data_IF_826173584683
#
_entry.id   IF_826173584683
#
_cell.length_a   1.000
_cell.length_b   1.000
_cell.length_c   1.000
_cell.angle_alpha   90.00
_cell.angle_beta   90.00
_cell.angle_gamma   90.00
#
_symmetry.space_group_name_H-M   'P 1'
#
loop_
_entity.id
_entity.type
_entity.pdbx_description
1 polymer ?
#
# COMPACT_ATOMS: atom_id res chain seq x y z
N UNK A 1 4.33 6.20 -2.18
CA UNK A 1 3.41 6.23 -3.23
C UNK A 1 3.67 7.95 -4.13
N UNK A 2 3.63 8.82 -3.52
CA UNK A 2 4.10 10.04 -4.40
C UNK A 2 5.78 10.54 -4.96
N UNK A 3 6.12 10.14 -3.84
CA UNK A 3 8.00 10.11 -4.42
C UNK A 3 7.94 8.90 -5.96
N UNK A 4 7.15 7.64 -5.89
CA UNK A 4 7.30 7.03 -7.00
C UNK A 4 6.24 7.52 -8.40
N UNK A 5 5.46 7.88 -8.21
CA UNK A 5 4.58 8.55 -8.92
C UNK A 5 5.44 10.21 -9.81
N UNK A 6 5.76 10.70 -8.61
CA UNK A 6 6.62 11.57 -9.39
C UNK A 6 7.87 11.54 -10.15
N UNK A 7 8.69 10.21 -9.83
CA UNK A 7 9.88 9.52 -10.33
C UNK A 7 9.17 9.24 -12.04
N UNK A 8 7.98 8.60 -11.94
CA UNK A 8 7.25 7.59 -13.15
C UNK A 8 6.81 8.63 -14.23
N UNK A 9 6.17 9.47 -13.45
CA UNK A 9 5.15 11.05 -14.48
C UNK A 9 6.19 11.80 -14.95
N UNK A 10 7.23 12.12 -14.62
CA UNK A 10 7.96 13.24 -14.64
C UNK A 10 8.36 12.25 -16.39
N UNK A 11 9.07 11.94 -16.84
CA UNK A 11 9.13 10.75 -17.88
C UNK A 11 8.04 11.08 -18.73
N UNK A 12 6.89 11.31 -18.49
CA UNK A 12 5.92 11.65 -19.38
C UNK A 12 5.28 13.31 -19.63
N UNK A 13 6.69 14.27 -19.45
CA UNK A 13 6.41 15.70 -18.66
C UNK A 13 5.34 16.71 -17.97
N UNK A 14 4.86 15.27 -17.17
CA UNK A 14 3.85 15.94 -16.26
C UNK A 14 5.09 16.69 -14.96
N UNK A 15 4.35 17.81 -15.22
CA UNK A 15 5.15 18.78 -13.71
C UNK A 15 4.04 18.59 -12.45
N UNK A 16 4.76 18.58 -10.99
CA UNK A 16 3.94 18.78 -9.80
C UNK A 16 4.01 19.60 -9.29
N UNK A 17 3.12 20.09 -8.52
CA UNK A 17 3.04 21.08 -7.39
C UNK A 17 2.29 19.49 -6.29
N UNK A 18 3.36 19.59 -5.04
CA UNK A 18 4.02 19.22 -3.90
C UNK A 18 3.65 20.00 -3.12
N UNK A 19 2.36 20.30 -1.94
CA UNK A 19 2.50 20.76 -0.82
C UNK A 19 2.52 20.18 0.47
N UNK A 20 3.21 18.72 0.70
CA UNK A 20 2.68 17.53 1.91
C UNK A 20 2.63 18.55 2.90
N UNK A 21 1.49 17.97 3.74
CA UNK A 21 1.10 18.11 5.23
C UNK A 21 1.79 17.02 5.77
N UNK A 22 2.39 16.52 5.72
CA UNK A 22 2.98 14.88 6.33
C UNK A 22 3.71 15.21 7.15
N UNK A 23 3.69 14.93 8.71
CA UNK A 23 5.09 14.92 9.47
C UNK A 23 6.06 14.47 9.29
N UNK A 24 6.28 13.35 8.14
CA UNK A 24 7.30 13.19 7.06
C UNK A 24 7.90 13.96 5.65
N UNK A 25 7.11 14.97 5.73
CA UNK A 25 7.64 15.85 4.35
C UNK A 25 9.03 16.32 4.56
N UNK A 26 9.66 16.57 5.47
CA UNK A 26 10.98 16.80 5.34
C UNK A 26 12.08 15.94 5.14
N UNK A 27 11.46 14.26 5.05
CA UNK A 27 12.53 13.38 4.31
C UNK A 27 12.45 13.51 2.69
N UNK A 28 11.14 14.11 2.51
CA UNK A 28 11.49 14.50 0.94
C UNK A 28 11.42 16.12 0.16
N UNK A 29 11.64 16.73 1.25
CA UNK A 29 11.65 18.12 0.72
C UNK A 29 10.50 18.69 0.07
N UNK A 30 9.08 18.24 0.16
CA UNK A 30 7.84 18.41 -0.08
C UNK A 30 6.74 19.33 0.91
N UNK A 31 7.38 19.85 1.88
CA UNK A 31 6.45 20.19 2.90
C UNK A 31 6.06 21.76 2.86
N UNK A 32 4.62 21.41 2.60
CA UNK A 32 4.05 22.78 2.02
C UNK A 32 4.60 24.42 3.43
N UNK A 33 4.50 25.42 2.65
CA UNK A 33 5.31 26.57 3.45
C UNK A 33 4.15 27.54 3.08
N UNK A 34 3.50 27.75 2.21
CA UNK A 34 2.99 28.52 2.12
C UNK A 34 0.90 28.44 1.78
N UNK A 35 0.75 27.67 2.49
CA UNK A 35 -0.92 27.08 2.22
C UNK A 35 -1.58 28.30 3.25
N UNK A 36 -2.70 28.68 2.39
CA UNK A 36 -3.50 29.68 3.30
C UNK A 36 -4.72 29.50 4.14
N UNK A 37 -4.93 27.94 4.15
CA UNK A 37 -6.32 27.39 4.49
C UNK A 37 -5.84 26.23 5.43
N UNK A 38 -5.22 25.30 4.52
CA UNK A 38 -4.96 23.85 4.92
C UNK A 38 -3.38 24.07 5.72
N UNK A 39 -3.54 23.63 7.08
CA UNK A 39 -2.37 23.27 8.02
C UNK A 39 -2.67 21.51 8.25
N UNK A 40 -1.50 21.35 9.08
CA UNK A 40 -0.97 20.06 9.55
C UNK A 40 -2.10 19.49 10.50
N UNK A 41 -3.13 20.61 11.18
CA UNK A 41 -4.13 20.33 12.08
C UNK A 41 -5.70 19.86 11.52
N UNK A 42 -5.79 20.89 10.38
CA UNK A 42 -6.79 20.59 9.46
C UNK A 42 -6.51 19.56 8.52
N UNK A 43 -6.01 19.19 7.80
CA UNK A 43 -5.75 18.72 6.81
C UNK A 43 -6.26 17.20 6.57
N UNK A 44 -6.46 16.36 7.98
CA UNK A 44 -7.47 15.16 7.74
C UNK A 44 -8.90 15.60 7.96
N UNK A 45 -9.33 16.46 8.48
CA UNK A 45 -10.14 16.38 9.11
C UNK A 45 -10.96 17.79 8.95
N UNK A 46 -11.38 17.59 7.12
CA UNK A 46 -11.49 18.42 6.47
C UNK A 46 -13.40 18.64 6.47
N UNK A 47 -13.69 19.45 6.49
CA UNK A 47 -15.43 19.90 6.64
C UNK A 47 -15.89 20.53 5.80
N UNK A 48 -17.31 21.24 5.34
CA UNK A 48 -17.60 21.96 4.39
C UNK A 48 -17.53 23.10 4.67
N UNK A 49 -16.97 23.88 5.47
CA UNK A 49 -16.79 25.40 5.70
C UNK A 49 -15.40 25.53 5.25
N UNK A 50 -14.44 24.63 5.17
CA UNK A 50 -12.99 24.34 5.05
C UNK A 50 -13.30 24.05 3.67
N UNK A 51 -13.73 23.35 3.00
CA UNK A 51 -13.94 23.47 1.91
C UNK A 51 -14.64 24.48 1.04
N UNK A 52 -15.27 25.16 1.85
CA UNK A 52 -15.97 26.64 0.81
C UNK A 52 -15.06 27.71 0.92
N UNK A 53 -14.31 27.77 2.01
CA UNK A 53 -13.83 28.53 2.70
C UNK A 53 -11.74 28.11 1.30
N UNK A 54 -11.66 26.97 0.98
CA UNK A 54 -10.27 26.70 0.77
C UNK A 54 -11.19 27.33 -1.24
N UNK A 55 -12.08 26.91 -1.60
CA UNK A 55 -12.80 27.28 -2.58
C UNK A 55 -12.40 28.53 -3.06
N UNK A 56 -12.87 29.60 -2.24
CA UNK A 56 -12.86 30.73 -2.51
C UNK A 56 -12.02 31.65 -2.35
N UNK A 57 -10.63 31.14 -1.65
CA UNK A 57 -9.39 31.22 -1.60
C UNK A 57 -8.25 31.45 -2.89
N UNK A 58 -8.66 29.55 -3.42
CA UNK A 58 -8.00 29.68 -4.21
C UNK A 58 -8.80 29.57 -5.52
N UNK A 59 -9.89 30.15 -5.83
CA UNK A 59 -10.39 29.95 -7.06
C UNK A 59 -9.70 31.16 -8.32
N UNK A 60 -9.26 31.52 -7.79
CA UNK A 60 -8.66 32.95 -8.65
C UNK A 60 -7.65 32.99 -8.28
N UNK A 61 -6.54 31.94 -7.84
CA UNK A 61 -4.80 31.65 -7.59
C UNK A 61 -4.67 31.12 -8.98
N UNK A 62 -3.23 31.94 -9.04
CA UNK A 62 -2.74 31.51 -9.98
C UNK A 62 -1.68 30.74 -10.68
N UNK A 63 -1.21 29.81 -9.04
CA UNK A 63 -0.70 28.87 -9.20
C UNK A 63 -1.95 27.74 -9.18
N UNK A 64 -3.63 27.44 -8.98
CA UNK A 64 -4.37 26.69 -8.75
C UNK A 64 -4.75 26.61 -9.99
N UNK A 65 -4.51 27.93 -10.91
CA UNK A 65 -5.33 28.14 -12.28
C UNK A 65 -4.65 27.27 -13.14
N UNK A 66 -3.05 26.81 -12.96
CA UNK A 66 -2.41 26.27 -13.56
C UNK A 66 -2.63 24.60 -13.70
N UNK A 67 -3.13 24.45 -12.77
CA UNK A 67 -3.40 22.92 -12.22
C UNK A 67 -4.69 22.16 -13.38
N UNK A 68 -4.16 21.10 -13.93
CA UNK A 68 -5.13 20.80 -14.94
C UNK A 68 -5.72 19.14 -14.24
N UNK A 69 -4.96 19.10 -13.01
CA UNK A 69 -5.18 17.70 -12.33
C UNK A 69 -4.89 17.74 -10.81
N UNK A 70 -6.25 17.41 -10.34
CA UNK A 70 -6.09 17.21 -8.68
C UNK A 70 -5.79 15.32 -8.46
N UNK A 71 -4.41 14.73 -7.70
CA UNK A 71 -4.38 13.72 -7.26
C UNK A 71 -4.34 13.61 -6.13
N UNK A 72 -5.24 12.66 -5.37
CA UNK A 72 -4.91 12.39 -3.85
C UNK A 72 -4.40 11.08 -3.48
N UNK A 73 -4.01 10.58 -2.44
CA UNK A 73 -3.58 9.22 -2.35
C UNK A 73 -3.78 9.07 -0.66
N UNK A 74 -3.04 9.65 -0.02
CA UNK A 74 -3.38 9.37 1.56
C UNK A 74 -3.62 10.97 2.31
N UNK A 75 -4.98 11.13 3.01
CA UNK A 75 -6.28 10.55 2.47
C UNK A 75 -6.92 10.45 0.89
N UNK A 76 -7.35 9.94 0.59
CA UNK A 76 -8.48 9.80 -0.43
C UNK A 76 -9.51 11.40 -0.20
N UNK A 77 -9.77 11.54 1.28
CA UNK A 77 -10.93 11.71 1.71
C UNK A 77 -10.36 14.02 1.25
N UNK A 78 -9.73 13.56 1.09
CA UNK A 78 -8.80 15.48 0.66
C UNK A 78 -9.22 15.68 -0.68
N UNK A 79 -9.54 14.57 -1.43
CA UNK A 79 -10.19 15.03 -2.70
C UNK A 79 -11.28 15.79 -3.02
N UNK A 80 -12.37 15.71 -1.74
CA UNK A 80 -13.50 16.40 -1.67
C UNK A 80 -13.25 17.86 -2.03
N UNK A 81 -12.04 18.47 -1.46
CA UNK A 81 -12.04 19.68 -1.48
C UNK A 81 -11.68 20.51 -2.53
N UNK A 82 -11.17 19.74 -3.69
CA UNK A 82 -10.81 19.99 -4.94
C UNK A 82 -11.76 20.09 -6.22
N UNK A 83 -13.57 19.12 -5.15
CA UNK A 83 -14.35 18.67 -6.05
C UNK A 83 -14.95 19.95 -6.58
N UNK A 84 -14.97 21.33 -6.47
CA UNK A 84 -15.58 22.68 -6.58
C UNK A 84 -14.67 23.24 -7.98
N UNK A 85 -13.45 22.98 -8.28
CA UNK A 85 -12.83 23.20 -9.12
C UNK A 85 -12.86 22.94 -10.62
N UNK A 86 -14.03 21.72 -10.57
CA UNK A 86 -14.44 21.15 -12.01
C UNK A 86 -13.27 20.90 -12.92
N UNK A 87 -12.22 20.63 -12.24
CA UNK A 87 -11.12 19.94 -12.81
C UNK A 87 -11.05 18.40 -12.50
N UNK A 88 -10.01 17.89 -13.33
CA UNK A 88 -9.86 15.98 -13.10
C UNK A 88 -9.21 15.79 -12.03
N UNK A 89 -10.13 14.90 -11.27
CA UNK A 89 -9.50 14.34 -9.69
C UNK A 89 -8.91 12.59 -10.50
N UNK A 90 -7.92 12.01 -9.62
CA UNK A 90 -7.13 10.94 -9.41
C UNK A 90 -7.26 10.47 -8.03
N UNK A 91 -7.99 9.77 -7.69
CA UNK A 91 -8.16 8.97 -6.70
C UNK A 91 -7.60 8.11 -6.73
N UNK A 92 -6.44 7.86 -5.74
CA UNK A 92 -5.65 6.36 -5.70
C UNK A 92 -5.73 5.88 -4.13
N UNK A 93 -6.34 5.20 -3.60
CA UNK A 93 -6.27 4.75 -1.86
C UNK A 93 -5.15 3.93 -1.87
N UNK A 94 -4.00 4.59 -1.02
CA UNK A 94 -2.91 3.70 -1.14
C UNK A 94 -2.64 2.99 0.48
N UNK A 95 -4.07 2.54 0.77
CA UNK A 95 -4.44 2.18 2.01
C UNK A 95 -6.18 2.16 2.34
N UNK A 96 -6.99 1.51 3.24
CA UNK A 96 -8.40 2.00 3.51
C UNK A 96 -8.90 3.28 3.27
N UNK A 97 -10.09 3.58 2.53
CA UNK A 97 -9.93 4.96 2.13
C UNK A 97 -10.85 5.87 3.07
N UNK A 98 -11.12 4.96 3.43
CA UNK A 98 -12.11 5.97 4.96
C UNK A 98 -11.22 6.51 5.70
N UNK A 99 -9.55 6.90 5.27
CA UNK A 99 -8.91 7.97 6.51
C UNK A 99 -9.39 8.70 6.54
N UNK A 100 -9.57 9.05 8.08
CA UNK A 100 -10.22 10.28 8.03
C UNK A 100 -11.61 10.46 8.04
N UNK A 101 -12.14 9.81 7.76
CA UNK A 101 -13.77 9.66 7.78
C UNK A 101 -14.33 8.37 8.35
N UNK A 102 -13.84 8.34 9.86
CA UNK A 102 -14.51 7.39 10.79
C UNK A 102 -16.23 7.32 11.45
N UNK A 103 -16.22 8.31 11.16
CA UNK A 103 -17.93 8.44 11.96
C UNK A 103 -18.87 7.71 10.51
N UNK A 104 -20.18 6.87 11.03
CA UNK A 104 -20.65 5.77 10.10
C UNK A 104 -21.29 7.56 8.90
N UNK A 105 -21.74 8.37 9.63
CA UNK A 105 -22.10 9.62 8.64
C UNK A 105 -21.17 10.25 7.22
N UNK A 106 -19.64 10.48 7.97
CA UNK A 106 -18.74 10.76 6.79
C UNK A 106 -18.43 10.22 6.15
N UNK A 107 -17.99 8.44 6.43
CA UNK A 107 -18.03 7.65 5.72
C UNK A 107 -19.33 7.70 4.56
N UNK A 108 -20.45 7.33 4.90
CA UNK A 108 -21.59 7.38 4.09
C UNK A 108 -21.05 8.82 3.28
N UNK A 109 -21.50 9.88 3.45
CA UNK A 109 -20.97 10.94 2.72
C UNK A 109 -19.61 11.10 1.70
N UNK A 110 -18.04 10.36 2.37
CA UNK A 110 -17.12 9.87 1.53
C UNK A 110 -17.52 9.15 0.08
N UNK A 111 -18.20 8.07 0.29
CA UNK A 111 -19.09 7.49 -0.26
C UNK A 111 -19.86 7.50 -1.69
N UNK A 112 -20.57 8.75 -1.38
CA UNK A 112 -21.28 9.50 -2.06
C UNK A 112 -20.70 10.47 -3.09
N UNK A 113 -19.76 11.14 -2.18
CA UNK A 113 -18.46 11.81 -2.80
C UNK A 113 -17.89 11.19 -4.36
N UNK A 114 -17.40 9.90 -3.95
CA UNK A 114 -16.50 9.09 -4.88
C UNK A 114 -17.39 8.71 -5.87
N UNK A 115 -18.63 8.65 -5.58
CA UNK A 115 -19.76 7.90 -6.99
C UNK A 115 -19.88 9.13 -7.14
N UNK A 116 -19.66 10.58 -7.31
CA UNK A 116 -19.87 11.72 -8.08
C UNK A 116 -18.92 12.13 -8.93
N UNK A 117 -17.33 12.11 -8.27
CA UNK A 117 -16.45 11.55 -9.00
C UNK A 117 -16.20 11.20 -9.56
N UNK A 118 -16.68 9.47 -9.81
CA UNK A 118 -16.93 8.54 -10.82
C UNK A 118 -17.55 8.63 -11.72
N UNK A 119 -18.60 9.60 -11.64
CA UNK A 119 -19.65 9.75 -12.83
C UNK A 119 -19.11 10.39 -13.56
N UNK A 120 -18.10 11.66 -13.79
CA UNK A 120 -17.45 11.82 -14.83
C UNK A 120 -16.38 10.77 -15.43
N UNK A 121 -16.52 11.04 -16.73
CA UNK A 121 -15.17 10.45 -17.24
C UNK A 121 -13.73 10.67 -17.60
N UNK A 122 -13.78 11.83 -16.85
CA UNK A 122 -12.47 12.76 -17.12
C UNK A 122 -11.74 12.02 -15.60
N UNK A 123 -12.28 11.63 -14.59
CA UNK A 123 -11.69 11.23 -13.51
C UNK A 123 -11.45 9.79 -13.16
N UNK A 124 -10.66 9.48 -12.23
CA UNK A 124 -10.16 8.06 -11.91
C UNK A 124 -10.20 7.68 -10.75
N UNK A 125 -10.75 6.51 -10.12
CA UNK A 125 -10.87 6.14 -9.31
C UNK A 125 -9.68 4.67 -8.88
N UNK A 126 -8.50 4.64 -8.43
CA UNK A 126 -7.83 3.44 -7.95
C UNK A 126 -7.38 3.11 -6.61
N UNK A 127 -7.44 1.63 -6.79
CA UNK A 127 -5.95 1.33 -5.25
C UNK A 127 -4.58 1.23 -5.71
N UNK A 128 -4.31 1.98 -5.18
CA UNK A 128 -2.65 1.18 -5.21
C UNK A 128 -2.00 -0.33 -5.32
N UNK A 129 -3.25 -1.22 -5.06
CA UNK A 129 -3.11 -2.67 -4.95
C UNK A 129 -4.71 -3.03 -4.86
N UNK A 130 -4.86 -4.06 -4.84
CA UNK A 130 -5.89 -4.64 -5.67
C UNK A 130 -6.68 -5.09 -4.05
N UNK A 131 -6.79 -5.49 -2.92
CA UNK A 131 -6.99 -4.97 -1.87
C UNK A 131 -7.86 -3.87 -1.84
N UNK A 132 -7.23 -2.81 -1.71
CA UNK A 132 -8.01 -1.23 -1.80
C UNK A 132 -8.63 -0.89 -2.76
N UNK A 133 -8.50 -1.32 -4.15
CA UNK A 133 -9.59 -1.61 -5.41
C UNK A 133 -11.06 -2.11 -4.97
N UNK A 134 -10.78 -3.67 -4.70
CA UNK A 134 -11.49 -4.38 -3.60
C UNK A 134 -12.39 -3.62 -2.65
N UNK A 135 -11.87 -3.36 -1.85
CA UNK A 135 -12.11 -2.41 -0.78
C UNK A 135 -13.19 -1.10 -1.08
N UNK A 136 -13.05 -0.36 -1.85
CA UNK A 136 -13.42 0.67 -2.72
C UNK A 136 -14.90 0.00 -3.11
N UNK A 137 -14.48 -0.99 -4.27
CA UNK A 137 -15.71 -1.64 -4.91
C UNK A 137 -16.71 -2.36 -3.96
N UNK A 138 -16.61 -2.85 -2.90
CA UNK A 138 -17.11 -3.37 -2.03
C UNK A 138 -18.18 -2.18 -1.24
N UNK A 139 -17.72 -1.52 -0.72
CA UNK A 139 -18.54 -0.14 0.02
C UNK A 139 -19.21 0.82 -0.97
N UNK A 140 -18.91 1.29 -2.36
CA UNK A 140 -19.01 2.21 -3.24
C UNK A 140 -19.71 1.75 -4.41
N UNK A 141 -19.66 0.55 -4.62
CA UNK A 141 -19.70 -0.05 -5.89
C UNK A 141 -19.28 0.15 -7.27
N UNK A 142 -18.12 1.28 -7.05
CA UNK A 142 -16.91 1.81 -8.28
C UNK A 142 -16.38 0.50 -8.67
N UNK A 143 -16.47 0.64 -10.22
CA UNK A 143 -15.48 -0.22 -10.58
C UNK A 143 -14.09 0.81 -11.02
N UNK A 144 -13.36 -0.28 -9.62
CA UNK A 144 -11.59 0.34 -9.38
C UNK A 144 -10.80 -0.01 -10.78
N UNK A 145 -10.03 0.71 -10.91
CA UNK A 145 -8.13 0.08 -11.31
C UNK A 145 -7.63 -0.54 -10.56
N UNK A 146 -6.29 -1.51 -10.68
CA UNK A 146 -4.82 -1.21 -9.92
C UNK A 146 -4.07 -0.30 -10.65
N UNK A 147 -3.54 0.72 -9.45
CA UNK A 147 -2.59 1.68 -10.02
C UNK A 147 -1.60 1.16 -9.04
N UNK A 148 -0.46 0.00 -9.33
CA UNK A 148 0.56 -0.03 -8.17
C UNK A 148 1.54 0.92 -8.05
N UNK A 149 2.67 0.80 -7.18
CA UNK A 149 3.47 1.73 -6.88
C UNK A 149 4.64 0.85 -8.32
N UNK A 150 5.79 1.25 -8.70
CA UNK A 150 6.80 0.60 -9.51
C UNK A 150 7.84 1.03 -8.99
N UNK A 151 8.25 1.76 -7.97
CA UNK A 151 9.05 1.82 -7.22
C UNK A 151 10.61 2.18 -7.70
N UNK A 152 10.51 2.12 -8.59
CA UNK A 152 11.89 2.33 -9.90
C UNK A 152 13.17 3.48 -9.54
N UNK A 153 12.93 4.25 -8.90
CA UNK A 153 13.84 5.14 -8.15
C UNK A 153 14.88 4.38 -7.30
N UNK A 154 14.36 3.08 -6.56
CA UNK A 154 15.13 2.20 -6.06
C UNK A 154 16.33 2.14 -6.69
N UNK A 155 16.58 2.22 -8.41
CA UNK A 155 17.73 1.48 -8.96
C UNK A 155 18.95 0.42 -8.59
N UNK A 156 18.41 -0.26 -7.73
CA UNK A 156 18.60 -1.29 -7.54
C UNK A 156 18.48 -2.88 -7.82
N UNK A 157 18.98 -3.85 -8.17
CA UNK A 157 18.43 -5.44 -8.55
C UNK A 157 19.15 -6.10 -7.75
N UNK A 158 18.88 -7.25 -7.54
CA UNK A 158 19.35 -8.34 -6.42
C UNK A 158 20.62 -8.60 -7.26
N UNK A 159 21.29 -8.60 -6.42
CA UNK A 159 23.14 -9.17 -6.10
C UNK A 159 23.75 -9.97 -4.99
N UNK A 160 22.92 -11.08 -4.43
CA UNK A 160 23.31 -11.51 -3.22
C UNK A 160 24.72 -11.83 -3.38
N UNK A 161 25.31 -12.19 -1.98
CA UNK A 161 26.35 -12.19 -1.07
C UNK A 161 26.20 -13.18 -0.37
N UNK A 162 25.61 -14.63 -0.53
CA UNK A 162 25.22 -15.74 0.24
C UNK A 162 25.84 -15.77 1.54
N UNK A 163 26.45 -15.32 1.46
CA UNK A 163 27.50 -14.94 3.50
C UNK A 163 26.68 -14.01 4.32
N UNK A 164 25.78 -13.46 3.66
CA UNK A 164 25.27 -12.29 4.57
C UNK A 164 24.03 -13.05 4.60
N UNK A 165 23.26 -12.78 6.05
CA UNK A 165 22.12 -13.11 6.66
C UNK A 165 20.68 -12.97 5.62
N UNK A 166 19.52 -13.85 5.98
CA UNK A 166 18.79 -13.75 5.63
C UNK A 166 17.80 -12.33 6.13
N UNK A 167 17.01 -11.35 5.67
CA UNK A 167 16.56 -10.38 6.63
C UNK A 167 15.36 -10.76 6.82
N UNK A 168 14.78 -10.95 8.38
CA UNK A 168 13.51 -10.55 8.82
C UNK A 168 12.99 -8.96 8.31
N UNK A 169 11.63 -8.78 7.70
CA UNK A 169 11.31 -7.46 7.76
C UNK A 169 10.90 -7.30 9.03
N UNK A 170 10.08 -5.76 9.42
CA UNK A 170 9.47 -5.08 10.21
C UNK A 170 8.30 -6.18 10.17
N UNK A 171 8.05 -6.48 11.97
CA UNK A 171 7.06 -7.00 11.99
C UNK A 171 6.38 -5.69 13.48
N UNK A 172 4.73 -5.58 13.11
CA UNK A 172 4.51 -4.17 14.08
C UNK A 172 3.63 -5.43 15.49
N UNK A 173 3.04 -6.81 14.85
CA UNK A 173 2.48 -7.33 15.93
C UNK A 173 3.70 -7.61 16.90
N UNK A 174 3.91 -7.10 18.05
CA UNK A 174 4.97 -7.21 19.44
C UNK A 174 5.03 -8.69 19.73
N UNK A 175 3.61 -9.17 20.35
CA UNK A 175 3.53 -10.57 20.81
C UNK A 175 3.80 -11.45 20.10
N UNK A 176 3.61 -11.83 18.61
CA UNK A 176 3.46 -12.05 17.67
C UNK A 176 5.31 -12.37 17.30
N UNK A 177 5.91 -11.54 17.38
CA UNK A 177 7.40 -11.68 16.72
C UNK A 177 8.11 -12.52 17.63
N UNK A 178 7.93 -12.38 19.26
CA UNK A 178 8.66 -13.37 20.40
C UNK A 178 8.13 -14.18 19.61
N UNK A 179 6.72 -15.25 19.69
CA UNK A 179 6.85 -16.37 19.59
C UNK A 179 7.22 -16.96 17.93
N UNK A 180 7.27 -16.03 16.69
CA UNK A 180 7.51 -16.26 15.65
C UNK A 180 9.48 -16.69 15.92
N UNK A 181 9.94 -15.70 16.67
CA UNK A 181 11.58 -15.95 16.46
C UNK A 181 11.37 -17.23 17.24
N UNK A 182 11.03 -17.82 18.22
CA UNK A 182 10.91 -18.75 18.95
C UNK A 182 10.61 -20.04 17.93
N UNK A 183 9.49 -20.32 17.50
CA UNK A 183 9.04 -21.36 16.50
C UNK A 183 10.47 -21.46 15.61
N UNK A 184 10.88 -20.22 14.96
CA UNK A 184 11.60 -20.24 14.00
C UNK A 184 12.86 -20.93 14.60
N UNK A 185 13.36 -20.58 15.40
CA UNK A 185 14.89 -21.56 16.53
C UNK A 185 14.75 -22.19 16.74
N UNK A 186 13.32 -23.09 17.16
CA UNK A 186 13.10 -24.26 17.35
C UNK A 186 12.59 -25.18 16.13
N UNK A 187 12.75 -24.62 14.76
CA UNK A 187 12.54 -25.39 13.79
C UNK A 187 14.03 -25.25 13.09
N UNK A 188 14.82 -24.19 13.23
CA UNK A 188 16.42 -24.86 13.10
C UNK A 188 17.03 -25.88 13.28
N UNK A 189 16.89 -26.05 14.87
CA UNK A 189 17.21 -26.72 15.84
C UNK A 189 16.99 -28.06 15.57
N UNK A 190 15.41 -28.59 15.18
CA UNK A 190 15.20 -29.48 15.00
C UNK A 190 15.61 -30.51 13.36
N UNK A 191 15.59 -29.50 12.09
CA UNK A 191 16.08 -29.71 11.59
C UNK A 191 17.09 -29.59 11.40
N UNK A 192 18.47 -29.18 11.98
CA UNK A 192 19.73 -29.44 11.74
C UNK A 192 20.26 -28.31 10.71
N UNK A 193 19.51 -27.61 10.58
CA UNK A 193 19.52 -26.65 9.38
C UNK A 193 20.20 -25.66 9.65
N UNK A 194 21.41 -24.81 9.46
CA UNK A 194 22.25 -23.90 9.99
C UNK A 194 22.27 -22.61 8.35
N UNK A 195 21.19 -21.95 8.90
CA UNK A 195 21.12 -20.47 7.96
C UNK A 195 20.79 -19.31 8.82
N UNK A 196 21.91 -18.66 8.49
CA UNK A 196 21.81 -17.15 9.14
C UNK A 196 20.80 -16.04 8.81
N UNK A 197 19.67 -15.98 10.24
CA UNK A 197 18.50 -15.04 9.93
C UNK A 197 18.56 -13.95 10.88
N UNK A 198 18.19 -12.69 10.51
CA UNK A 198 18.71 -11.65 11.76
C UNK A 198 17.28 -10.61 11.08
N UNK A 199 16.85 -9.74 12.31
CA UNK A 199 15.53 -8.61 11.81
C UNK A 199 16.59 -7.69 11.39
N UNK A 200 15.68 -6.73 10.56
CA UNK A 200 16.43 -5.98 9.58
C UNK A 200 16.66 -4.57 10.52
N UNK A 201 15.99 -4.22 11.66
CA UNK A 201 16.95 -3.25 12.60
C UNK A 201 18.13 -3.83 13.34
N UNK A 202 18.43 -4.95 13.33
CA UNK A 202 19.53 -5.86 13.88
C UNK A 202 20.67 -5.34 13.03
N UNK A 203 20.71 -5.43 11.66
CA UNK A 203 21.63 -4.92 10.93
C UNK A 203 21.86 -3.58 10.46
N UNK A 204 20.53 -2.97 10.43
CA UNK A 204 20.49 -1.70 10.10
C UNK A 204 19.41 -0.62 10.84
N UNK A 205 20.19 -0.41 11.84
CA UNK A 205 19.99 0.32 13.10
C UNK A 205 18.60 2.09 12.35
N UNK A 206 19.27 2.47 11.80
CA UNK A 206 18.46 3.91 11.21
C UNK A 206 18.17 3.99 9.92
N UNK A 207 19.14 3.67 9.12
CA UNK A 207 18.59 3.89 7.52
C UNK A 207 19.43 2.48 6.84
N UNK A 208 19.56 2.38 5.24
CA UNK A 208 20.11 1.69 4.27
C UNK A 208 19.87 2.06 3.10
N UNK A 209 20.72 1.81 2.45
CA UNK A 209 20.87 1.68 0.58
C UNK A 209 19.80 0.62 0.45
N UNK A 210 19.19 0.95 -0.76
CA UNK A 210 18.57 0.10 -1.36
C UNK A 210 19.39 -1.10 -2.16
N UNK A 211 20.65 -0.96 -2.26
CA UNK A 211 21.79 -1.62 -3.25
C UNK A 211 22.22 -2.88 -1.94
N UNK A 212 22.15 -2.72 -0.54
CA UNK A 212 22.75 -3.13 0.55
C UNK A 212 21.74 -3.91 0.97
N UNK A 213 20.48 -3.73 1.01
CA UNK A 213 19.23 -5.02 0.97
C UNK A 213 19.43 -5.70 -0.21
N UNK A 214 19.79 -5.75 -1.53
CA UNK A 214 19.60 -6.26 -2.41
C UNK A 214 21.08 -7.41 -2.57
N UNK A 215 21.66 -7.11 -1.84
CA UNK A 215 23.00 -7.92 -1.41
C UNK A 215 22.54 -9.38 -0.15
N UNK A 216 21.48 -9.31 0.39
CA UNK A 216 20.99 -10.26 1.08
C UNK A 216 20.38 -11.26 0.19
N UNK A 217 20.47 -12.76 0.88
CA UNK A 217 19.98 -13.96 -0.17
C UNK A 217 18.41 -13.70 0.15
N UNK A 218 17.69 -13.22 0.65
CA UNK A 218 15.59 -13.12 0.41
C UNK A 218 15.57 -12.25 1.73
N UNK A 219 14.23 -11.66 1.90
CA UNK A 219 13.82 -11.38 2.55
C UNK A 219 12.33 -12.12 3.56
N UNK A 220 12.31 -12.32 4.97
CA UNK A 220 11.29 -12.84 4.79
C UNK A 220 10.00 -12.06 5.97
N UNK A 221 8.66 -12.02 4.88
CA UNK A 221 7.81 -11.32 5.53
C UNK A 221 7.22 -12.14 6.89
N UNK A 222 7.18 -11.28 7.97
CA UNK A 222 5.70 -11.47 8.79
C UNK A 222 4.83 -10.24 8.62
N UNK A 223 3.52 -10.40 7.34
CA UNK A 223 3.21 -9.00 7.04
C UNK A 223 2.46 -8.23 8.36
N UNK A 224 2.36 -7.21 8.69
CA UNK A 224 1.19 -6.84 9.55
C UNK A 224 0.08 -5.65 8.54
N UNK A 225 0.57 -5.08 7.23
CA UNK A 225 -0.87 -4.41 6.58
C UNK A 225 -0.71 -5.63 5.18
N UNK A 226 -1.70 -5.47 4.30
CA UNK A 226 -2.09 -5.97 3.05
C UNK A 226 -1.08 -6.08 2.22
N UNK A 227 -0.41 -4.22 2.38
CA UNK A 227 0.36 -3.61 1.37
C UNK A 227 1.02 -2.44 1.52
N UNK A 228 2.19 -2.43 1.94
CA UNK A 228 3.22 -1.59 2.21
C UNK A 228 4.51 -1.26 1.13
N UNK A 229 4.97 0.13 1.19
CA UNK A 229 5.82 0.43 0.19
C UNK A 229 6.96 0.17 0.19
N UNK A 230 7.72 -0.57 1.13
CA UNK A 230 8.92 -1.53 0.94
C UNK A 230 8.66 -2.78 0.70
N UNK A 231 7.44 -3.42 0.67
CA UNK A 231 7.06 -3.97 -0.04
C UNK A 231 7.17 -4.56 -1.82
N UNK A 232 6.54 -2.87 -2.22
CA UNK A 232 6.87 -2.97 -3.81
C UNK A 232 8.72 -2.22 -4.29
N UNK A 233 8.97 -1.22 -3.09
CA UNK A 233 10.41 -1.71 -3.35
C UNK A 233 11.49 -2.88 -3.30
N UNK A 234 11.12 -3.93 -2.62
CA UNK A 234 11.84 -5.26 -2.31
C UNK A 234 11.15 -5.69 -3.71
N UNK A 235 10.25 -6.56 -3.68
CA UNK A 235 9.62 -7.32 -5.40
C UNK A 235 10.27 -6.34 -6.56
N UNK A 236 10.16 -5.25 -6.46
CA UNK A 236 11.13 -4.43 -7.71
C UNK A 236 12.38 -4.41 -8.02
N UNK A 237 13.09 -4.60 -6.90
CA UNK A 237 14.67 -5.00 -7.15
C UNK A 237 14.87 -6.48 -7.05
N UNK A 238 13.90 -7.19 -7.29
CA UNK A 238 13.94 -8.48 -7.61
C UNK A 238 14.32 -9.80 -6.35
N UNK A 239 14.24 -8.90 -5.06
CA UNK A 239 14.76 -9.93 -4.09
C UNK A 239 13.80 -11.05 -4.05
N UNK A 240 14.27 -12.17 -3.69
CA UNK A 240 13.55 -13.25 -3.10
C UNK A 240 12.79 -13.13 -2.06
N UNK A 241 11.37 -12.81 -1.92
CA UNK A 241 10.53 -12.67 -0.81
C UNK A 241 9.80 -13.81 -0.27
N UNK A 242 9.65 -14.56 1.21
CA UNK A 242 9.27 -15.42 1.44
C UNK A 242 8.05 -14.82 2.48
N UNK A 243 6.74 -15.57 2.38
CA UNK A 243 5.25 -14.87 3.10
C UNK A 243 4.60 -16.40 3.51
N UNK A 244 3.91 -16.36 5.03
CA UNK A 244 3.35 -17.22 5.11
C UNK A 244 2.04 -17.19 3.97
N UNK A 245 1.60 -18.59 3.57
CA UNK A 245 0.38 -18.94 3.01
C UNK A 245 -0.62 -18.10 3.63
N UNK A 246 -1.91 -17.93 2.60
CA UNK A 246 -2.94 -17.53 2.88
C UNK A 246 -3.44 -18.32 3.98
N UNK A 247 -3.46 -19.44 4.23
CA UNK A 247 -4.04 -20.14 5.48
C UNK A 247 -3.32 -19.71 6.46
N UNK A 248 -2.00 -20.29 6.98
CA UNK A 248 -1.29 -20.06 7.68
C UNK A 248 -1.64 -18.12 8.23
N UNK A 249 -1.20 -17.39 7.21
CA UNK A 249 -1.80 -15.99 7.75
C UNK A 249 -2.74 -15.95 8.43
N UNK A 250 -4.39 -16.18 7.77
CA UNK A 250 -5.78 -15.86 8.27
C UNK A 250 -5.60 -16.55 9.79
N UNK A 251 -4.97 -18.04 10.01
CA UNK A 251 -4.68 -18.43 11.31
C UNK A 251 -3.97 -17.81 12.21
N UNK A 252 -2.45 -17.02 11.97
CA UNK A 252 -2.29 -15.96 12.95
C UNK A 252 -2.93 -14.90 13.04
N UNK A 253 -3.70 -14.28 11.78
CA UNK A 253 -4.16 -13.12 12.01
C UNK A 253 -5.73 -13.55 12.62
N UNK A 254 -6.15 -14.47 13.16
CA UNK A 254 -7.00 -14.74 13.36
C UNK A 254 -7.14 -15.09 15.20
N UNK A 255 -5.90 -15.36 14.95
CA UNK A 255 -5.33 -15.87 16.46
C UNK A 255 -4.62 -14.54 17.45
N UNK A 256 -3.87 -13.92 16.27
CA UNK A 256 -2.62 -13.17 16.99
C UNK A 256 -2.60 -11.45 16.84
N UNK A 257 -3.61 -11.13 15.45
CA UNK A 257 -4.00 -10.02 14.95
C UNK A 257 -2.83 -9.75 13.84
N UNK A 258 -1.86 -10.86 13.60
CA UNK A 258 -0.87 -10.17 13.17
C UNK A 258 -0.78 -9.27 11.68
N UNK A 259 -1.94 -9.27 10.83
CA UNK A 259 -2.04 -8.11 9.70
C UNK A 259 -3.06 -6.98 10.95
N UNK A 260 -2.31 -6.70 11.81
CA UNK A 260 -3.75 -5.43 12.36
C UNK A 260 -3.95 -4.63 11.57
N UNK A 261 -3.02 -4.23 11.17
CA UNK A 261 -3.38 -2.43 10.04
C UNK A 261 -4.29 -2.99 8.88
N UNK A 262 -4.67 -4.12 8.65
CA UNK A 262 -5.60 -4.75 7.43
C UNK A 262 -7.05 -3.41 8.04
N UNK A 263 -7.19 -2.97 9.06
CA UNK A 263 -8.25 -2.00 9.20
C UNK A 263 -8.36 -1.15 10.39
N UNK A 264 -8.72 -0.15 10.22
CA UNK A 264 -8.52 1.17 11.27
C UNK A 264 -8.52 0.98 12.45
N UNK A 265 -9.72 -0.05 12.93
CA UNK A 265 -10.05 -0.50 14.09
C UNK A 265 -8.95 -1.24 14.57
N UNK A 266 -8.28 -2.26 14.06
CA UNK A 266 -7.26 -3.05 13.91
C UNK A 266 -6.25 -2.17 14.76
N UNK A 267 -5.54 -0.83 14.05
CA UNK A 267 -4.91 -0.32 14.34
C UNK A 267 -4.71 0.31 15.40
N UNK A 268 -5.66 1.17 16.28
CA UNK A 268 -6.40 1.29 17.20
C UNK A 268 -6.20 0.31 18.45
N UNK A 269 -5.99 -1.01 17.71
CA UNK A 269 -6.66 -2.02 18.64
C UNK A 269 -8.16 -2.19 19.39
N UNK A 270 -8.90 -1.47 18.79
CA UNK A 270 -10.62 -1.41 19.14
C UNK A 270 -11.08 -2.64 17.92
N UNK A 271 -10.83 -3.65 17.62
CA UNK A 271 -10.97 -4.58 16.82
C UNK A 271 -12.70 -4.84 16.87
N UNK A 272 -13.41 -4.79 15.80
CA UNK A 272 -14.82 -5.14 15.19
C UNK A 272 -14.71 -6.29 14.36
N UNK A 273 -16.06 -6.99 14.77
CA UNK A 273 -17.16 -7.88 13.93
C UNK A 273 -17.53 -7.32 13.05
N UNK A 274 -17.69 -5.96 12.80
CA UNK A 274 -18.23 -5.48 11.36
C UNK A 274 -18.13 -3.78 11.06
N UNK A 275 -18.03 -3.69 9.94
CA UNK A 275 -17.48 -1.89 9.42
C UNK A 275 -18.91 -1.44 10.00
N UNK A 276 -19.08 -0.09 9.87
CA UNK A 276 -19.85 1.15 10.54
C UNK A 276 -20.89 1.32 9.27
N UNK A 277 -20.43 0.57 8.07
CA UNK A 277 -21.63 0.96 6.72
C UNK A 277 -21.54 -0.26 6.20
N UNK A 278 -22.63 -0.57 5.95
CA UNK A 278 -22.84 -1.77 4.84
C UNK A 278 -22.09 -2.12 3.66
N UNK A 279 -21.85 -3.22 2.91
CA UNK A 279 -21.11 -3.00 1.41
C UNK A 279 -22.40 -2.75 0.40
N UNK A 280 -22.07 -2.76 -0.80
CA UNK A 280 -23.22 -2.96 -1.68
C UNK A 280 -23.09 -3.76 -2.58
N UNK A 281 -22.24 -4.61 -3.03
CA UNK A 281 -22.26 -5.70 -3.84
C UNK A 281 -22.81 -7.17 -3.50
N UNK A 282 -23.85 -7.12 -2.30
CA UNK A 282 -24.57 -8.42 -2.09
C UNK A 282 -24.13 -8.90 -0.81
N UNK A 283 -24.92 -9.77 -0.47
CA UNK A 283 -24.68 -10.64 1.20
C UNK A 283 -23.75 -11.63 1.05
N UNK A 284 -23.61 -11.91 -0.05
CA UNK A 284 -21.99 -12.81 -0.53
C UNK A 284 -21.03 -12.77 -0.43
N UNK A 285 -20.75 -11.31 -0.54
CA UNK A 285 -19.24 -10.73 -0.13
C UNK A 285 -19.27 -10.21 1.28
N UNK A 286 -18.04 -11.40 2.03
CA UNK A 286 -18.26 -10.82 3.52
C UNK A 286 -17.56 -9.83 4.05
N UNK A 287 -17.92 -9.24 4.97
CA UNK A 287 -17.26 -7.88 5.80
C UNK A 287 -16.14 -7.82 5.76
N UNK A 288 -15.08 -6.46 5.16
CA UNK A 288 -13.91 -6.70 5.25
C UNK A 288 -13.44 -5.77 6.53
N UNK A 289 -14.01 -5.27 7.51
CA UNK A 289 -13.77 -4.81 9.01
C UNK A 289 -14.09 -5.93 10.07
N UNK A 290 -14.63 -7.56 9.48
CA UNK A 290 -14.95 -8.20 10.56
C UNK A 290 -14.03 -8.84 10.81
N UNK A 291 -12.83 -8.84 11.94
CA UNK A 291 -12.23 -9.59 12.96
C UNK A 291 -12.11 -10.97 13.41
N UNK A 292 -13.92 -10.81 13.36
CA UNK A 292 -14.17 -12.29 14.16
C UNK A 292 -14.87 -13.49 13.54
N UNK A 293 -14.63 -13.07 12.62
CA UNK A 293 -15.29 -13.98 10.97
C UNK A 293 -13.73 -14.30 10.24
N UNK A 294 -13.62 -15.90 10.45
CA UNK A 294 -12.12 -16.57 10.33
C UNK A 294 -12.30 -16.58 8.81
N UNK A 295 -13.02 -16.40 8.01
CA UNK A 295 -13.70 -16.83 6.33
C UNK A 295 -13.66 -15.10 5.53
N UNK A 296 -14.29 -14.52 6.38
CA UNK A 296 -14.17 -12.68 6.00
C UNK A 296 -12.98 -12.72 5.86
N UNK A 297 -11.47 -12.54 6.87
CA UNK A 297 -10.61 -12.69 6.76
C UNK A 297 -9.81 -13.32 5.97
N UNK A 298 -10.03 -14.47 5.60
CA UNK A 298 -9.55 -15.56 4.63
C UNK A 298 -9.70 -14.82 2.99
N UNK A 299 -11.17 -14.28 2.77
CA UNK A 299 -11.66 -13.58 1.66
C UNK A 299 -10.91 -12.67 1.66
N UNK A 300 -10.55 -11.38 2.17
CA UNK A 300 -9.84 -10.65 2.01
C UNK A 300 -8.41 -10.80 1.86
N UNK A 301 -7.74 -11.21 2.93
CA UNK A 301 -6.49 -10.84 2.86
C UNK A 301 -5.93 -12.27 1.34
N UNK A 302 -6.33 -12.68 0.72
CA UNK A 302 -5.99 -12.96 -0.37
C UNK A 302 -6.22 -11.87 -1.52
N UNK A 303 -6.47 -10.89 -1.48
CA UNK A 303 -6.09 -9.49 -2.15
C UNK A 303 -5.13 -8.81 -1.54
N UNK A 304 -4.14 -9.34 -1.08
CA UNK A 304 -3.10 -8.42 -0.51
C UNK A 304 -2.43 -8.78 -1.74
N UNK A 305 -1.52 -7.84 -1.58
CA UNK A 305 -0.38 -8.00 -2.78
C UNK A 305 1.11 -8.82 -2.79
N UNK A 306 0.93 -9.75 -1.65
CA UNK A 306 1.97 -10.23 -1.75
C UNK A 306 1.27 -12.10 -1.94
N UNK A 307 0.02 -11.81 -2.12
CA UNK A 307 -0.69 -12.99 -2.87
C UNK A 307 -0.94 -12.93 -4.36
N UNK A 308 -1.00 -11.73 -5.36
CA UNK A 308 -1.27 -11.15 -6.30
C UNK A 308 0.01 -11.10 -7.25
N UNK A 309 1.47 -11.26 -6.76
CA UNK A 309 2.54 -10.94 -7.31
C UNK A 309 3.27 -12.51 -7.66
N UNK A 310 4.01 -12.54 -8.78
CA UNK A 310 4.28 -14.03 -8.79
C UNK A 310 5.76 -14.32 -8.38
N UNK A 311 6.55 -15.38 -8.06
CA UNK A 311 7.48 -15.72 -7.56
C UNK A 311 7.71 -15.67 -6.23
N UNK A 312 6.53 -15.28 -5.42
CA UNK A 312 6.46 -15.13 -3.91
C UNK A 312 6.80 -16.65 -3.82
N UNK A 313 7.68 -17.04 -2.22
CA UNK A 313 7.79 -18.16 -1.88
C UNK A 313 7.05 -18.34 -0.78
N UNK A 314 5.79 -19.25 -0.49
CA UNK A 314 5.13 -19.08 0.29
C UNK A 314 5.70 -20.41 1.46
N UNK A 315 5.07 -20.07 2.39
CA UNK A 315 5.68 -21.34 3.57
C UNK A 315 4.10 -21.54 4.48
N UNK A 316 3.82 -23.29 4.78
CA UNK A 316 2.54 -23.14 5.86
C UNK A 316 2.87 -23.75 6.94
N UNK A 317 4.20 -23.43 7.38
CA UNK A 317 5.38 -23.59 8.63
C UNK A 317 6.57 -23.30 8.90
N UNK A 318 7.09 -23.30 10.27
CA UNK A 318 8.95 -22.71 10.50
C UNK A 318 9.21 -23.96 9.24
N UNK A 319 9.36 -24.88 10.04
CA UNK A 319 10.02 -26.21 9.15
C UNK A 319 9.64 -25.99 7.37
N UNK A 320 8.57 -25.55 6.74
CA UNK A 320 8.40 -25.33 5.91
C UNK A 320 9.31 -24.49 5.40
N UNK A 321 9.20 -23.24 5.97
CA UNK A 321 10.14 -21.95 5.51
C UNK A 321 11.88 -22.48 5.89
N UNK A 322 12.13 -23.07 6.79
CA UNK A 322 13.51 -23.41 7.08
C UNK A 322 13.98 -24.33 6.15
N UNK A 323 13.52 -25.32 5.39
CA UNK A 323 13.40 -25.84 4.07
C UNK A 323 13.88 -25.52 3.03
N UNK A 324 12.99 -24.43 2.91
CA UNK A 324 12.81 -23.58 1.36
C UNK A 324 14.24 -22.27 1.66
N UNK A 325 14.84 -21.76 2.53
CA UNK A 325 15.48 -20.78 2.80
C UNK A 325 16.45 -21.25 2.60
N UNK A 326 17.04 -23.00 3.04
CA UNK A 326 18.16 -23.71 1.89
C UNK A 326 17.96 -24.51 0.72
N UNK A 327 16.99 -24.88 0.13
CA UNK A 327 16.16 -25.26 -0.81
C UNK A 327 16.20 -24.71 -2.12
N UNK A 328 15.83 -23.10 -1.86
CA UNK A 328 14.77 -22.46 -2.84
C UNK A 328 16.51 -22.00 -3.78
N UNK A 329 16.20 -22.06 -5.08
CA UNK A 329 17.04 -21.37 -6.15
C UNK A 329 16.70 -20.16 -6.57
N UNK A 330 17.85 -19.12 -5.51
CA UNK A 330 16.82 -17.75 -5.17
C UNK A 330 17.55 -17.00 -6.26
N UNK A 331 18.88 -17.48 -7.55
CA UNK A 331 18.38 -17.14 -8.56
C UNK A 331 17.29 -17.00 -9.69
N UNK A 332 17.65 -17.77 -9.88
CA UNK A 332 16.09 -18.41 -10.68
C UNK A 332 14.37 -17.53 -10.22
N UNK A 333 14.20 -17.48 -8.99
CA UNK A 333 13.43 -16.74 -8.42
C UNK A 333 13.63 -15.32 -9.18
N UNK A 334 14.89 -14.60 -8.74
CA UNK A 334 15.11 -13.22 -9.00
C UNK A 334 15.14 -12.99 -10.84
N UNK A 335 14.92 -14.20 -10.81
CA UNK A 335 15.40 -13.78 -12.88
C UNK A 335 14.23 -13.43 -13.22
N UNK A 336 13.36 -15.09 -12.95
CA UNK A 336 12.00 -14.77 -13.26
C UNK A 336 11.13 -13.42 -12.72
N UNK A 337 11.33 -13.07 -11.48
CA UNK A 337 10.81 -11.86 -10.82
C UNK A 337 11.17 -10.44 -12.00
N UNK A 338 12.35 -10.63 -12.35
CA UNK A 338 13.12 -9.68 -13.30
C UNK A 338 12.00 -9.72 -14.41
N UNK A 339 11.94 -10.69 -15.48
CA UNK A 339 11.13 -11.01 -16.48
C UNK A 339 9.77 -10.54 -16.07
N UNK A 340 9.23 -10.40 -15.24
CA UNK A 340 7.89 -10.43 -14.88
C UNK A 340 7.58 -8.72 -14.24
N UNK A 341 9.15 -8.21 -13.68
CA UNK A 341 8.79 -6.58 -13.64
C UNK A 341 9.15 -5.76 -14.90
N UNK A 342 10.20 -6.73 -15.81
CA UNK A 342 9.76 -5.70 -16.82
C UNK A 342 8.69 -5.38 -17.74
N UNK A 343 7.67 -6.17 -17.69
CA UNK A 343 6.65 -6.40 -18.57
C UNK A 343 5.35 -5.58 -17.63
N UNK A 344 5.46 -5.74 -16.27
CA UNK A 344 4.71 -4.83 -15.55
C UNK A 344 5.13 -3.22 -15.56
N UNK A 345 6.26 -2.48 -15.74
CA UNK A 345 6.52 -1.78 -15.78
C UNK A 345 6.48 -0.88 -16.95
N UNK A 346 6.39 -2.20 -18.34
CA UNK A 346 5.62 -1.03 -19.44
C UNK A 346 4.26 -1.05 -19.79
N UNK A 347 3.85 -2.02 -18.87
CA UNK A 347 2.28 -2.27 -18.61
C UNK A 347 1.33 -0.89 -18.23
N UNK A 348 2.21 -0.77 -16.65
CA UNK A 348 1.96 0.57 -16.39
C UNK A 348 2.11 2.11 -16.56
N UNK A 349 2.84 1.95 -17.46
CA UNK A 349 3.74 3.10 -18.30
C UNK A 349 2.44 3.59 -19.12
N UNK A 350 2.27 2.54 -19.86
CA UNK A 350 1.32 2.61 -21.06
C UNK A 350 -0.27 2.91 -20.58
N UNK A 351 -1.07 2.28 -19.16
CA UNK A 351 -1.87 2.59 -18.69
C UNK A 351 -2.01 4.05 -18.11
N UNK A 352 -0.73 4.95 -17.72
CA UNK A 352 -0.14 6.14 -16.90
C UNK A 352 -0.84 7.26 -18.58
N UNK A 353 -0.04 6.80 -19.80
CA UNK A 353 -0.39 7.41 -20.84
C UNK A 353 -1.52 7.46 -20.92
N UNK A 354 -2.51 6.45 -21.48
CA UNK A 354 -4.13 5.94 -21.33
C UNK A 354 -4.83 7.77 -20.45
N UNK A 355 -4.44 6.98 -19.36
CA UNK A 355 -5.07 8.13 -18.21
C UNK A 355 -4.41 9.60 -18.72
N UNK A 356 -3.68 9.94 -19.00
CA UNK A 356 -3.03 11.50 -19.23
C UNK A 356 -3.57 11.67 -20.03
N UNK A 357 -3.88 11.11 -21.52
CA UNK A 357 -4.27 11.46 -22.40
C UNK A 357 -5.83 11.86 -22.63
N UNK A 358 -6.38 10.91 -21.42
CA UNK A 358 -7.88 11.09 -21.60
C UNK A 358 -8.33 12.31 -21.02
N UNK A 359 -7.59 12.36 -19.80
CA UNK A 359 -7.16 14.00 -18.95
C UNK A 359 -6.93 15.40 -20.39
N UNK A 360 -6.09 14.81 -21.03
CA UNK A 360 -5.96 16.33 -21.78
C UNK A 360 -6.67 16.25 -23.04
N UNK A 361 -7.18 15.35 -23.34
CA UNK A 361 -8.20 15.54 -25.27
C UNK A 361 -9.29 16.21 -24.60
N UNK A 362 -9.48 17.47 -24.02
CA UNK A 362 -10.61 17.97 -23.94
C UNK A 362 -9.88 19.25 -22.61
#
# INVERSE_FOLDING_TARGET
>A
PIRDIKHQLTSLNVRFIDKSLSGHCYLTNTCAKNLKILNSDNGMSTDVKLHKQFYEVYKNDSEMNQVNIFMCFHPVAMCEIFMPFNRTLIVIASTRYELARFSKEDWTKLNTNLQIIASDPRNVIAGNNLYDAEYIRYFTGIKTIVLPSLCAYTKASYKPRFQKPFIIANMNAKSFRSKFMSLLTDSFKRMKISVRVRHIRDIYKVHYQYFQLAQHPGIIYIPYQVSVMSLFEHYRMNIPLFFPSLDLLTEWHYTYRVVNERTWDGISGNIKNASKISGVLGPDIPDPNNEFDRDAIRYWLKFADFYQWPHIIYFNSTDELVTKLKTTNLIEVSENMKLYNANVTQHLFEQWRQILQRTNSL
#
